data_IF_345163830742
#
_entry.id   IF_345163830742
#
_cell.length_a   1.000
_cell.length_b   1.000
_cell.length_c   1.000
_cell.angle_alpha   90.00
_cell.angle_beta   90.00
_cell.angle_gamma   90.00
#
_symmetry.space_group_name_H-M   'P 1'
#
loop_
_entity.id
_entity.type
_entity.pdbx_description
1 polymer ?
#
# COMPACT_ATOMS: atom_id res chain seq x y z
N UNK A 1 -12.76 -3.73 -4.75
CA UNK A 1 -11.12 -3.96 -5.34
C UNK A 1 -10.02 -3.77 -5.02
N UNK A 2 -8.95 -3.95 -5.38
CA UNK A 2 -7.99 -4.04 -3.92
C UNK A 2 -7.23 -2.29 -4.37
N UNK A 3 -7.16 -1.84 -5.06
CA UNK A 3 -6.81 -0.44 -5.40
C UNK A 3 -8.05 0.69 -4.40
N UNK A 4 -9.40 0.19 -4.64
CA UNK A 4 -10.01 1.02 -3.77
C UNK A 4 -9.89 0.55 -2.45
N UNK A 5 -10.02 -0.31 -2.37
CA UNK A 5 -9.60 -0.65 -0.22
C UNK A 5 -8.19 -0.51 0.36
N UNK A 6 -7.11 -0.24 -0.91
CA UNK A 6 -5.71 0.19 -0.39
C UNK A 6 -6.06 1.88 -0.62
N UNK A 7 -6.84 2.46 -1.11
CA UNK A 7 -6.62 4.20 -0.94
C UNK A 7 -7.84 4.15 0.58
N UNK A 8 -8.39 3.25 0.65
CA UNK A 8 -9.28 3.39 2.41
C UNK A 8 -7.95 3.23 2.93
N UNK A 9 -6.40 2.15 3.32
CA UNK A 9 -5.77 2.04 4.15
C UNK A 9 -4.76 3.28 4.20
N UNK A 10 -4.75 3.64 2.96
CA UNK A 10 -3.66 5.23 3.23
C UNK A 10 -4.21 6.00 3.68
N UNK A 11 -5.80 6.35 3.49
CA UNK A 11 -6.42 7.48 4.36
C UNK A 11 -6.16 7.19 5.15
N UNK A 12 -6.08 5.79 6.47
CA UNK A 12 -6.25 5.63 7.70
C UNK A 12 -5.00 5.47 8.20
N UNK A 13 -3.88 5.67 7.40
CA UNK A 13 -2.51 5.14 7.93
C UNK A 13 -1.48 6.56 7.64
N UNK A 14 -1.85 6.93 6.99
CA UNK A 14 -1.66 8.85 6.18
C UNK A 14 -2.32 9.28 5.88
N UNK A 15 -2.87 9.90 6.82
CA UNK A 15 -4.20 10.98 6.57
C UNK A 15 -3.99 12.03 5.84
N UNK A 16 -2.51 12.73 5.94
CA UNK A 16 -2.01 13.60 5.36
C UNK A 16 -2.29 13.33 3.70
N UNK A 17 -2.61 12.07 3.14
CA UNK A 17 -2.10 12.06 2.26
C UNK A 17 -3.65 12.00 1.68
N UNK A 18 -4.12 12.74 0.36
CA UNK A 18 -5.02 12.89 -0.36
C UNK A 18 -5.76 11.65 -1.14
N UNK A 19 -6.62 10.45 -1.08
CA UNK A 19 -6.45 9.85 -1.97
C UNK A 19 -7.20 9.88 -3.26
N UNK A 20 -7.50 10.76 -3.60
CA UNK A 20 -7.79 11.46 -4.90
C UNK A 20 -6.69 11.60 -5.78
N UNK A 21 -5.28 12.04 -5.02
CA UNK A 21 -3.87 11.81 -5.82
C UNK A 21 -3.50 10.39 -6.33
N UNK A 22 -4.00 9.92 -5.26
CA UNK A 22 -3.01 8.29 -5.24
C UNK A 22 -3.36 7.61 -6.83
N UNK A 23 -2.31 7.30 -7.36
CA UNK A 23 -2.87 6.22 -8.38
C UNK A 23 -2.12 5.36 -8.53
N UNK A 24 -1.89 4.54 -9.56
CA UNK A 24 -1.22 3.29 -9.60
C UNK A 24 0.61 3.50 -9.85
N UNK A 25 0.76 4.60 -10.37
CA UNK A 25 1.92 4.87 -10.63
C UNK A 25 2.66 5.91 -9.96
N UNK A 26 2.01 6.24 -8.54
CA UNK A 26 2.53 7.19 -7.66
C UNK A 26 3.69 6.21 -6.72
N UNK A 27 4.80 6.52 -6.80
CA UNK A 27 6.03 6.31 -6.08
C UNK A 27 5.82 6.20 -4.71
N UNK A 28 5.70 5.63 -3.51
CA UNK A 28 5.43 5.17 -2.25
C UNK A 28 6.13 6.68 -1.43
N UNK A 29 7.74 6.19 -2.10
CA UNK A 29 8.35 7.34 -0.81
C UNK A 29 8.72 8.54 -1.55
N UNK A 30 8.10 9.35 -2.61
CA UNK A 30 8.75 10.73 -3.43
C UNK A 30 7.22 10.81 -3.21
N UNK A 31 6.25 10.24 -4.15
CA UNK A 31 5.14 10.92 -4.40
C UNK A 31 3.82 11.00 -3.13
N UNK A 32 3.77 9.91 -1.89
CA UNK A 32 3.07 9.52 -0.84
C UNK A 32 4.00 10.28 0.32
N UNK A 33 5.07 10.40 0.17
CA UNK A 33 6.03 10.64 1.19
C UNK A 33 5.69 9.27 2.56
N UNK A 34 5.68 8.06 2.32
CA UNK A 34 6.67 7.44 3.02
C UNK A 34 7.75 6.99 2.99
N UNK A 35 7.88 6.68 4.34
CA UNK A 35 8.88 6.11 5.40
C UNK A 35 8.92 4.84 5.43
N UNK A 36 10.06 4.61 6.21
CA UNK A 36 10.40 3.48 6.89
C UNK A 36 9.35 2.98 7.61
N UNK A 37 9.33 4.03 8.69
CA UNK A 37 8.05 3.52 9.56
C UNK A 37 6.71 3.49 9.27
N UNK A 38 5.86 4.68 8.14
CA UNK A 38 5.02 4.14 7.78
C UNK A 38 5.12 3.21 6.70
N UNK A 39 5.89 2.89 5.99
CA UNK A 39 6.00 1.67 5.03
C UNK A 39 5.75 0.21 6.23
N UNK A 40 6.02 0.34 7.15
CA UNK A 40 6.30 -1.22 8.28
C UNK A 40 4.65 -1.07 8.38
N UNK A 41 4.20 0.32 9.20
CA UNK A 41 2.59 0.37 9.49
C UNK A 41 1.65 0.00 8.14
N UNK A 42 2.02 0.58 6.82
CA UNK A 42 1.48 0.11 5.72
C UNK A 42 1.09 -1.34 5.10
N UNK A 43 2.23 -2.14 5.40
CA UNK A 43 2.38 -3.11 5.18
C UNK A 43 1.65 -4.12 6.01
N UNK A 44 1.60 -4.07 7.25
CA UNK A 44 1.14 -4.86 8.64
C UNK A 44 -0.76 -4.35 7.92
N UNK A 45 -1.19 -3.49 8.01
CA UNK A 45 -2.46 -2.91 7.77
C UNK A 45 -2.89 -3.55 6.46
N UNK A 46 -2.07 -3.44 5.65
CA UNK A 46 -2.69 -4.72 4.04
C UNK A 46 -2.51 -6.13 4.16
N UNK A 47 -1.53 -6.48 5.45
CA UNK A 47 -1.55 -7.40 5.57
C UNK A 47 -2.72 -8.46 6.26
N UNK A 48 -3.61 -7.77 7.57
CA UNK A 48 -4.58 -7.67 8.26
C UNK A 48 -5.61 -7.47 7.41
N UNK A 49 -6.07 -6.45 6.79
CA UNK A 49 -7.28 -6.31 5.68
C UNK A 49 -7.24 -7.75 4.89
N UNK A 50 -6.31 -7.89 3.57
CA UNK A 50 -6.29 -8.59 2.87
C UNK A 50 -5.95 -10.21 3.32
N UNK A 51 -5.63 -10.27 4.77
CA UNK A 51 -5.32 -11.67 5.18
C UNK A 51 -3.96 -12.44 4.60
N UNK A 52 -2.80 -11.42 4.11
CA UNK A 52 -1.98 -11.89 3.16
C UNK A 52 -0.74 -11.89 4.02
N UNK A 53 0.68 -12.50 3.69
CA UNK A 53 1.84 -11.95 3.96
C UNK A 53 2.83 -11.11 3.18
N UNK A 54 3.30 -10.32 3.55
CA UNK A 54 4.44 -9.76 2.44
C UNK A 54 5.72 -10.48 3.06
N UNK A 55 6.48 -11.24 1.75
CA UNK A 55 7.79 -11.63 2.29
C UNK A 55 8.68 -10.70 1.98
N UNK A 56 9.96 -10.95 2.69
CA UNK A 56 11.01 -10.11 3.86
C UNK A 56 11.49 -9.57 2.04
N UNK A 57 11.82 -10.18 1.20
CA UNK A 57 12.39 -9.49 -0.24
C UNK A 57 11.52 -8.63 -1.06
N UNK A 58 10.17 -8.88 -0.38
CA UNK A 58 9.13 -7.87 -1.47
C UNK A 58 9.85 -6.40 -1.84
N UNK A 59 9.51 -5.66 -3.11
CA UNK A 59 10.03 -4.40 -3.61
C UNK A 59 9.09 -4.19 -3.74
N UNK A 60 8.38 -2.82 -3.09
CA UNK A 60 7.24 -2.02 -2.85
C UNK A 60 7.56 -0.69 -3.29
N UNK A 61 7.60 -0.02 -4.08
CA UNK A 61 8.05 1.01 -4.30
C UNK A 61 6.87 1.87 -5.12
N UNK A 62 6.25 1.80 -5.72
CA UNK A 62 4.58 1.95 -6.02
C UNK A 62 3.88 1.49 -5.61
N UNK A 63 2.38 1.84 -5.78
CA UNK A 63 1.33 2.02 -5.71
C UNK A 63 0.89 0.35 -6.41
N UNK A 64 1.50 0.31 -7.61
CA UNK A 64 0.51 -0.86 -8.42
C UNK A 64 2.07 -2.27 -7.49
N UNK A 65 3.06 -1.69 -7.55
CA UNK A 65 3.52 -2.98 -6.72
C UNK A 65 2.58 -3.28 -5.47
N UNK A 66 2.10 -2.79 -4.57
CA UNK A 66 1.52 -3.42 -3.69
C UNK A 66 0.50 -4.10 -4.15
N UNK A 67 -0.50 -3.60 -4.94
CA UNK A 67 -2.28 -4.20 -5.87
C UNK A 67 -1.65 -5.03 -6.07
N UNK A 68 -0.53 -4.95 -7.46
CA UNK A 68 -0.06 -6.60 -8.19
C UNK A 68 0.81 -7.98 -6.95
N UNK A 69 0.98 -7.54 -5.80
CA UNK A 69 1.36 -8.59 -4.84
C UNK A 69 -0.19 -8.75 -3.79
N UNK A 70 -0.95 -7.95 -3.66
CA UNK A 70 -2.34 -8.39 -3.08
C UNK A 70 -2.88 -9.36 -3.81
N UNK A 71 -2.92 -9.05 -5.11
CA UNK A 71 -3.65 -9.85 -5.95
C UNK A 71 -3.31 -11.08 -6.25
N UNK A 72 -2.09 -11.00 -6.52
CA UNK A 72 -1.48 -12.46 -6.51
C UNK A 72 -1.26 -13.43 -4.95
N UNK A 73 -2.14 -12.96 -3.99
CA UNK A 73 -1.93 -13.47 -2.74
C UNK A 73 -2.96 -13.79 -2.24
N UNK A 74 -4.16 -13.03 -2.83
CA UNK A 74 -5.41 -13.15 -2.52
C UNK A 74 -6.56 -14.14 -3.18
N UNK A 75 -7.07 -15.15 -2.59
CA UNK A 75 -8.12 -15.78 -3.54
C UNK A 75 -9.08 -15.85 -2.90
#
# INVERSE_FOLDING_TARGET
>A
MVFEKLNEIFGRVMPQCDPATITMDSVLATDLGVDSLNMMLLAITVEDEFKIRFSSDAKLETVKDIVDYVEANVK
#
